data_IF_827719965226
#
_entry.id   IF_827719965226
#
_cell.length_a   1.000
_cell.length_b   1.000
_cell.length_c   1.000
_cell.angle_alpha   90.00
_cell.angle_beta   90.00
_cell.angle_gamma   90.00
#
_symmetry.space_group_name_H-M   'P 1'
#
loop_
_entity.id
_entity.type
_entity.pdbx_description
1 polymer ?
#
# COMPACT_ATOMS: atom_id res chain seq x y z
N UNK A 1 25.17 -8.44 7.41
CA UNK A 1 25.22 -8.15 8.21
C UNK A 1 24.54 -6.62 8.55
N UNK A 2 23.68 -6.50 9.59
CA UNK A 2 22.94 -5.72 9.91
C UNK A 2 23.50 -4.38 9.52
N UNK A 3 22.61 -3.15 9.49
CA UNK A 3 22.59 -2.32 8.63
C UNK A 3 21.83 -0.95 10.01
N UNK A 4 22.65 -0.34 10.71
CA UNK A 4 22.49 1.12 11.19
C UNK A 4 21.58 2.65 10.63
N UNK A 5 20.69 2.98 10.85
CA UNK A 5 19.78 4.27 10.16
C UNK A 5 19.13 4.76 11.02
N UNK A 6 19.35 6.05 11.17
CA UNK A 6 19.09 7.05 11.82
C UNK A 6 17.55 7.16 12.65
N UNK A 7 16.27 6.51 11.45
CA UNK A 7 15.04 6.10 11.55
C UNK A 7 14.93 4.65 11.77
N UNK A 8 15.73 3.73 11.48
CA UNK A 8 14.75 2.59 11.63
C UNK A 8 15.67 1.98 12.33
N UNK A 9 16.76 2.35 13.20
CA UNK A 9 17.50 1.46 13.74
C UNK A 9 17.91 0.50 13.57
N UNK A 10 18.34 -0.41 13.89
CA UNK A 10 18.60 -1.81 13.41
C UNK A 10 18.18 -2.27 12.40
N UNK A 11 18.81 -2.53 11.58
CA UNK A 11 17.93 -3.34 9.96
C UNK A 11 18.60 -4.77 9.93
N UNK A 12 17.79 -5.70 10.08
CA UNK A 12 18.44 -7.04 10.38
C UNK A 12 18.40 -8.03 8.72
N UNK A 13 19.74 -8.92 8.51
CA UNK A 13 20.34 -9.12 7.47
C UNK A 13 19.02 -10.52 7.64
N UNK A 14 18.78 -10.90 6.88
CA UNK A 14 17.97 -12.08 6.39
C UNK A 14 19.15 -13.47 6.02
N UNK A 15 18.36 -14.60 6.40
CA UNK A 15 19.27 -16.06 5.67
C UNK A 15 19.62 -16.22 4.49
N UNK A 16 18.87 -15.39 3.70
CA UNK A 16 19.74 -15.04 2.06
C UNK A 16 20.51 -13.75 1.79
N UNK A 17 20.81 -13.12 2.78
CA UNK A 17 21.90 -12.18 2.63
C UNK A 17 20.74 -10.56 2.16
N UNK A 18 19.97 -11.22 2.14
CA UNK A 18 19.25 -9.61 2.14
C UNK A 18 18.83 -8.72 3.44
N UNK A 19 17.83 -7.93 3.45
CA UNK A 19 17.16 -7.14 4.69
C UNK A 19 15.98 -7.52 4.70
N UNK A 20 15.88 -6.78 6.22
CA UNK A 20 14.39 -7.04 6.90
C UNK A 20 14.03 -6.17 7.94
N UNK A 21 13.16 -5.56 8.04
CA UNK A 21 12.45 -4.40 8.89
C UNK A 21 11.05 -4.39 8.95
N UNK A 22 10.56 -4.56 10.27
CA UNK A 22 9.05 -4.58 10.66
C UNK A 22 8.75 -3.06 11.94
N UNK A 23 7.47 -2.54 11.71
CA UNK A 23 7.49 -1.94 12.65
C UNK A 23 5.91 -1.20 12.31
N UNK A 24 4.67 -0.85 13.26
CA UNK A 24 3.72 -0.49 13.01
C UNK A 24 3.64 0.90 13.06
N UNK A 25 2.80 1.53 12.40
CA UNK A 25 2.55 3.15 12.31
C UNK A 25 1.08 3.71 12.41
N UNK A 26 0.90 4.30 12.84
CA UNK A 26 -0.89 5.03 13.35
C UNK A 26 -0.54 6.02 12.02
N UNK A 27 -2.23 6.23 11.07
CA UNK A 27 -2.50 6.41 10.38
C UNK A 27 -3.96 7.09 10.68
N UNK A 28 -4.23 7.84 11.29
CA UNK A 28 -5.89 8.55 11.62
C UNK A 28 -5.67 7.66 12.97
N UNK A 29 -6.61 6.64 12.71
CA UNK A 29 -7.63 5.50 13.38
C UNK A 29 -7.39 4.43 13.39
N UNK A 30 -6.50 4.17 12.21
CA UNK A 30 -5.99 2.73 12.01
C UNK A 30 -4.28 2.88 12.30
N UNK A 31 -4.50 1.21 12.84
CA UNK A 31 -2.51 1.09 12.82
C UNK A 31 -2.09 0.17 11.24
N UNK A 32 -1.13 0.40 10.98
CA UNK A 32 -0.81 -0.29 9.42
C UNK A 32 0.19 -0.81 9.83
N UNK A 33 0.71 -2.01 9.25
CA UNK A 33 1.85 -2.37 9.58
C UNK A 33 2.93 -2.05 8.08
N UNK A 34 3.78 -1.47 8.42
CA UNK A 34 5.10 -1.14 7.34
C UNK A 34 6.52 -2.49 7.48
N UNK A 35 6.55 -2.71 6.70
CA UNK A 35 7.76 -3.30 5.68
C UNK A 35 8.78 -3.06 5.20
N UNK A 36 10.27 -2.90 5.24
CA UNK A 36 11.52 -2.84 4.82
C UNK A 36 11.83 -3.98 5.01
N UNK A 37 11.83 -4.53 3.31
CA UNK A 37 12.73 -5.48 2.56
C UNK A 37 13.61 -5.68 1.29
N UNK A 38 14.84 -6.01 1.35
CA UNK A 38 15.34 -6.12 0.74
C UNK A 38 16.20 -7.47 -0.05
N UNK A 39 16.32 -7.87 -1.63
CA UNK A 39 16.92 -8.70 -1.95
C UNK A 39 18.56 -9.24 -1.53
N UNK A 40 18.91 -7.86 -1.64
CA UNK A 40 20.69 -8.01 -1.57
C UNK A 40 20.69 -6.63 -0.65
N UNK A 41 21.47 -6.86 0.40
CA UNK A 41 21.79 -5.49 1.09
C UNK A 41 23.06 -5.17 0.65
N UNK A 42 23.86 -5.28 -0.28
CA UNK A 42 24.93 -4.52 -0.64
C UNK A 42 24.13 -3.66 -2.18
N UNK A 43 22.78 -4.10 -2.56
CA UNK A 43 21.91 -3.34 -3.44
C UNK A 43 21.68 -1.90 -2.87
N UNK A 44 21.10 -2.18 -1.58
CA UNK A 44 20.69 -0.35 -1.17
C UNK A 44 21.76 0.36 -0.72
N UNK A 45 21.34 1.43 -1.35
CA UNK A 45 21.81 2.89 -1.28
C UNK A 45 21.19 3.71 0.20
N UNK A 46 21.92 4.19 0.68
CA UNK A 46 21.50 5.14 1.67
C UNK A 46 20.77 6.16 1.48
N UNK A 47 20.45 6.75 0.19
CA UNK A 47 19.08 7.79 -0.11
C UNK A 47 18.02 6.86 0.15
N UNK A 48 17.93 5.87 -0.31
CA UNK A 48 16.91 4.26 -0.53
C UNK A 48 16.47 4.45 1.19
N UNK A 49 16.96 4.32 1.86
CA UNK A 49 17.02 4.38 3.46
C UNK A 49 16.02 5.62 3.62
N UNK A 50 16.88 6.71 3.58
CA UNK A 50 16.28 8.13 4.04
C UNK A 50 14.79 8.19 3.14
N UNK A 51 14.62 8.07 1.77
CA UNK A 51 13.26 7.48 0.98
C UNK A 51 12.54 7.10 1.56
N UNK A 52 12.69 5.92 2.62
CA UNK A 52 11.88 4.82 2.78
C UNK A 52 10.56 5.70 4.34
N UNK A 53 12.27 5.83 4.64
CA UNK A 53 12.21 6.78 5.91
C UNK A 53 11.01 8.26 6.10
N UNK A 54 11.54 9.15 4.83
CA UNK A 54 10.65 10.20 4.29
C UNK A 54 9.03 9.80 4.30
N UNK A 55 8.89 8.24 3.20
CA UNK A 55 7.84 8.03 3.12
C UNK A 55 6.87 7.48 4.06
N UNK A 56 7.54 7.04 5.10
CA UNK A 56 6.74 6.50 6.58
C UNK A 56 5.96 7.66 7.32
N UNK A 57 7.59 8.85 7.51
CA UNK A 57 6.66 10.30 8.07
C UNK A 57 5.54 10.73 7.26
N UNK A 58 5.52 10.41 5.81
CA UNK A 58 4.64 11.38 5.13
C UNK A 58 3.68 10.59 4.51
N UNK A 59 3.51 9.50 5.09
CA UNK A 59 2.03 7.96 5.01
C UNK A 59 1.09 8.74 5.21
N UNK A 60 0.35 9.71 5.46
CA UNK A 60 -1.07 10.47 5.17
C UNK A 60 -1.09 11.37 3.85
N UNK A 61 0.20 11.75 3.37
CA UNK A 61 0.05 12.34 2.26
C UNK A 61 0.06 11.48 1.45
N UNK A 62 0.98 10.11 1.17
CA UNK A 62 0.54 8.62 0.14
C UNK A 62 -0.32 8.31 0.15
N UNK A 63 -1.40 7.99 1.11
CA UNK A 63 -2.43 7.44 1.52
C UNK A 63 -3.54 8.26 0.37
N UNK A 64 -3.48 9.54 0.71
CA UNK A 64 -4.08 10.32 0.08
C UNK A 64 -4.15 10.66 -1.49
N UNK A 65 -2.80 9.87 -2.04
CA UNK A 65 -2.19 10.26 -3.02
C UNK A 65 -2.95 9.10 -3.90
N UNK A 66 -2.57 8.11 -2.67
CA UNK A 66 -3.17 6.54 -3.62
C UNK A 66 -4.37 6.57 -3.86
N UNK A 67 -5.14 7.09 -3.24
CA UNK A 67 -6.49 7.01 -3.36
C UNK A 67 -7.12 8.05 -4.45
N UNK A 68 -6.56 9.37 -4.53
CA UNK A 68 -6.83 9.77 -5.94
C UNK A 68 -6.39 9.09 -6.81
N UNK A 69 -5.38 8.39 -6.83
CA UNK A 69 -5.49 7.34 -8.00
C UNK A 69 -6.02 6.24 -8.18
N UNK A 70 -6.44 5.73 -6.95
CA UNK A 70 -7.66 4.77 -7.51
C UNK A 70 -9.28 5.09 -7.90
N UNK A 71 -9.09 6.74 -7.16
CA UNK A 71 -10.61 7.70 -7.72
C UNK A 71 -10.36 7.98 -9.45
N UNK A 72 -9.16 7.67 -10.32
CA UNK A 72 -9.30 8.23 -11.06
C UNK A 72 -9.20 6.96 -12.03
N UNK A 73 -8.90 5.61 -11.92
CA UNK A 73 -9.25 4.85 -12.19
C UNK A 73 -10.71 4.03 -12.80
N UNK A 74 -11.69 4.75 -11.58
CA UNK A 74 -12.77 4.99 -12.22
C UNK A 74 -13.47 5.10 -13.31
N UNK A 75 -12.70 5.93 -14.18
CA UNK A 75 -12.97 6.56 -15.42
C UNK A 75 -12.78 5.69 -16.66
N UNK A 76 -12.05 4.68 -16.39
CA UNK A 76 -11.87 3.02 -16.86
C UNK A 76 -12.70 1.92 -16.25
N UNK A 77 -13.69 1.45 -17.07
CA UNK A 77 -14.18 -0.24 -16.36
C UNK A 77 -13.69 -1.46 -16.69
N UNK A 78 -11.97 -1.23 -17.29
CA UNK A 78 -11.37 -2.50 -17.13
C UNK A 78 -10.31 -2.12 -16.28
N UNK A 79 -10.50 -1.32 -15.52
CA UNK A 79 -9.37 -0.41 -14.37
C UNK A 79 -9.26 -1.90 -13.19
N UNK A 80 -8.34 -2.06 -12.89
CA UNK A 80 -8.04 -3.18 -11.33
C UNK A 80 -9.11 -2.38 -10.20
N UNK A 81 -9.25 -1.51 -10.06
CA UNK A 81 -10.26 -0.80 -9.26
C UNK A 81 -11.62 -0.91 -9.59
N UNK A 82 -12.09 -0.76 -10.97
CA UNK A 82 -13.42 -0.56 -10.82
C UNK A 82 -13.89 -2.82 -11.16
N UNK A 83 -12.54 -2.84 -11.25
CA UNK A 83 -13.15 -4.61 -11.72
C UNK A 83 -13.14 -5.14 -9.28
N UNK A 84 -12.07 -4.96 -8.61
CA UNK A 84 -12.34 -4.90 -7.35
C UNK A 84 -14.05 -5.13 -6.80
N UNK A 85 -14.22 -3.03 -7.32
CA UNK A 85 -15.83 -2.75 -6.78
C UNK A 85 -17.12 -3.86 -7.01
N UNK A 86 -16.53 -3.97 -8.93
CA UNK A 86 -17.77 -4.88 -9.43
C UNK A 86 -17.50 -6.35 -8.33
N UNK A 87 -16.37 -6.70 -7.93
CA UNK A 87 -16.65 -8.05 -7.85
C UNK A 87 -17.22 -7.82 -6.13
N UNK A 88 -16.78 -6.97 -5.57
CA UNK A 88 -17.51 -6.99 -3.87
C UNK A 88 -18.78 -6.95 -3.91
N UNK A 89 -19.32 -5.54 -5.01
CA UNK A 89 -20.77 -5.68 -4.98
C UNK A 89 -21.77 -6.74 -5.43
N UNK A 90 -21.08 -7.80 -6.63
CA UNK A 90 -21.32 -9.10 -7.25
C UNK A 90 -21.80 -10.23 -5.53
N UNK A 91 -20.63 -10.17 -5.16
CA UNK A 91 -20.13 -10.92 -3.33
C UNK A 91 -21.06 -10.47 -2.80
N UNK A 92 -20.83 -9.45 -2.21
CA UNK A 92 -21.58 -9.28 -0.92
C UNK A 92 -23.06 -8.46 -0.93
N UNK A 93 -23.33 -8.03 -1.91
CA UNK A 93 -24.58 -7.24 -2.23
C UNK A 93 -25.19 -6.46 -1.20
N UNK A 94 -25.85 -6.69 -0.55
CA UNK A 94 -26.91 -6.02 -0.07
C UNK A 94 -25.78 -5.91 1.55
N UNK A 95 -24.85 -6.49 1.83
CA UNK A 95 -24.09 -6.55 3.10
C UNK A 95 -23.35 -5.52 3.04
N UNK A 96 -22.82 -5.20 1.72
CA UNK A 96 -21.51 -4.01 1.18
C UNK A 96 -22.06 -2.84 1.93
N UNK A 97 -23.69 -2.37 2.06
CA UNK A 97 -23.64 -1.23 2.34
C UNK A 97 -23.50 -1.46 4.04
N UNK A 98 -23.19 -2.69 5.11
CA UNK A 98 -22.80 -2.38 6.04
C UNK A 98 -21.37 -2.33 6.48
N UNK A 99 -20.63 -2.35 5.73
CA UNK A 99 -19.53 -2.43 5.50
C UNK A 99 -19.16 -0.81 5.23
N UNK A 100 -19.65 0.02 4.64
CA UNK A 100 -19.28 1.46 4.19
C UNK A 100 -19.48 2.66 5.10
N UNK A 101 -18.43 3.40 5.57
CA UNK A 101 -18.20 4.19 6.43
C UNK A 101 -18.88 5.50 6.07
N UNK A 102 -19.54 5.50 4.89
CA UNK A 102 -20.47 6.85 4.42
C UNK A 102 -21.22 6.46 2.98
N UNK A 103 -22.82 6.67 3.41
CA UNK A 103 -23.80 6.50 2.43
C UNK A 103 -24.02 7.79 1.26
N UNK A 104 -23.09 8.27 0.30
CA UNK A 104 -23.26 9.20 -0.50
C UNK A 104 -24.44 8.98 -2.20
N UNK A 105 -24.76 7.76 -2.08
CA UNK A 105 -25.14 7.16 -3.12
C UNK A 105 -24.80 6.98 -4.13
N UNK A 106 -23.53 6.89 -4.58
CA UNK A 106 -22.13 6.78 -5.39
C UNK A 106 -21.91 5.60 -4.57
N UNK A 107 -21.69 4.55 -5.07
CA UNK A 107 -21.42 2.94 -4.27
C UNK A 107 -19.42 2.81 -4.51
N UNK A 108 -19.44 3.43 -5.67
CA UNK A 108 -17.82 3.11 -5.69
C UNK A 108 -16.89 4.08 -5.14
N UNK A 109 -17.02 5.36 -5.24
CA UNK A 109 -17.03 6.69 -4.27
C UNK A 109 -16.99 6.17 -2.65
N UNK A 110 -17.91 4.83 -2.52
CA UNK A 110 -18.44 4.70 -1.06
C UNK A 110 -17.35 3.76 -0.51
N UNK A 111 -16.94 2.57 -1.47
CA UNK A 111 -16.11 1.53 -1.17
C UNK A 111 -14.72 2.21 -0.94
N UNK A 112 -14.18 3.34 -2.07
CA UNK A 112 -13.12 3.62 -1.99
C UNK A 112 -12.76 4.62 -0.72
N UNK A 113 -13.86 5.47 -0.17
CA UNK A 113 -13.56 5.95 1.05
C UNK A 113 -13.71 4.96 2.58
N UNK A 114 -14.14 4.13 2.20
CA UNK A 114 -14.57 2.66 3.37
C UNK A 114 -13.28 1.75 3.48
N UNK A 115 -12.41 1.88 1.91
CA UNK A 115 -10.80 1.05 2.03
C UNK A 115 -9.84 1.47 3.70
N UNK A 116 -9.65 0.07 4.19
CA UNK A 116 -8.51 0.23 5.35
C UNK A 116 -7.30 0.02 4.74
N UNK A 117 -6.52 0.73 4.88
CA UNK A 117 -4.87 0.72 4.30
C UNK A 117 -3.95 -0.55 5.20
N UNK A 118 -4.11 -1.84 4.82
CA UNK A 118 -3.44 -2.68 5.89
C UNK A 118 -2.19 -2.92 5.87
N UNK A 119 -1.32 -2.92 4.53
CA UNK A 119 0.40 -2.51 4.97
C UNK A 119 1.00 -1.79 4.03
N UNK A 120 2.36 -1.16 4.27
CA UNK A 120 2.84 -0.67 3.35
C UNK A 120 4.50 -1.97 2.94
N UNK A 121 4.50 -1.43 2.17
CA UNK A 121 5.56 -2.80 1.88
C UNK A 121 6.80 -2.16 1.00
N UNK A 122 8.06 -1.71 1.47
CA UNK A 122 9.01 -0.50 0.72
C UNK A 122 10.66 -1.69 0.26
N UNK A 123 10.76 -1.94 -0.97
CA UNK A 123 11.91 -2.65 -1.44
C UNK A 123 12.82 -1.53 -1.65
N UNK A 124 13.56 -2.06 -0.55
CA UNK A 124 14.84 -0.61 -0.41
C UNK A 124 16.02 -0.83 -1.80
N UNK A 125 15.80 -2.59 -2.25
CA UNK A 125 17.17 -2.05 -3.41
C UNK A 125 16.50 -1.73 -4.67
N UNK A 126 14.91 -1.55 -4.87
CA UNK A 126 14.66 -1.48 -6.12
C UNK A 126 14.60 0.58 -5.91
N UNK A 127 15.72 1.22 -6.67
CA UNK A 127 15.50 2.58 -6.05
C UNK A 127 16.21 3.07 -7.17
N UNK A 128 15.76 2.72 -8.52
CA UNK A 128 15.65 3.37 -9.14
C UNK A 128 14.43 3.50 -10.29
N UNK A 129 14.15 4.64 -10.96
CA UNK A 129 12.41 5.20 -11.23
C UNK A 129 12.03 4.41 -11.88
N UNK A 130 12.31 3.82 -12.74
CA UNK A 130 11.28 2.57 -13.63
C UNK A 130 11.02 1.49 -12.96
N UNK A 131 11.21 1.49 -11.56
CA UNK A 131 11.10 0.23 -10.57
C UNK A 131 10.05 0.57 -9.10
N UNK A 132 8.99 -0.37 -8.81
CA UNK A 132 8.29 -0.18 -7.67
C UNK A 132 9.29 -0.16 -5.85
N UNK A 133 9.34 0.83 -6.01
CA UNK A 133 9.83 1.25 -4.29
C UNK A 133 9.07 0.94 -3.79
N UNK A 134 7.79 1.24 -3.52
CA UNK A 134 6.78 0.75 -2.58
C UNK A 134 5.34 0.29 -2.56
N UNK A 135 4.52 -0.26 -2.50
CA UNK A 135 3.05 -1.04 -2.25
C UNK A 135 2.17 -0.66 -0.74
N UNK A 136 1.33 -0.06 -1.41
CA UNK A 136 0.34 0.09 -0.26
C UNK A 136 -0.78 -0.95 -0.52
N UNK A 137 -1.00 -1.77 0.74
CA UNK A 137 -2.47 -2.95 0.17
C UNK A 137 -3.94 -2.37 1.06
N UNK A 138 -4.72 -2.12 -0.09
CA UNK A 138 -6.13 -1.39 0.73
C UNK A 138 -6.59 -3.07 0.98
N UNK A 139 -7.98 -2.88 1.80
CA UNK A 139 -9.38 -3.71 1.75
C UNK A 139 -10.79 -3.10 2.29
N UNK A 140 -11.58 -3.21 2.16
CA UNK A 140 -12.79 -2.53 2.46
C UNK A 140 -13.52 -3.94 3.60
N UNK A 141 -12.73 -5.19 3.60
CA UNK A 141 -13.46 -6.09 4.53
C UNK A 141 -12.35 -7.26 4.66
N UNK A 142 -11.22 -6.62 5.16
CA UNK A 142 -9.95 -8.26 5.66
C UNK A 142 -10.26 -8.84 6.44
N UNK A 143 -11.44 -8.87 6.78
CA UNK A 143 -12.34 -9.75 8.10
C UNK A 143 -13.04 -10.42 7.72
N UNK A 144 -13.07 -10.69 6.42
CA UNK A 144 -14.11 -11.18 5.00
C UNK A 144 -13.60 -11.84 4.38
N UNK A 145 -12.85 -11.11 3.64
CA UNK A 145 -11.90 -11.50 1.95
C UNK A 145 -10.45 -10.84 2.39
N UNK A 146 -10.07 -11.81 1.77
CA UNK A 146 -8.34 -11.81 1.09
C UNK A 146 -8.63 -10.75 -0.03
N UNK A 147 -9.21 -10.48 -0.47
CA UNK A 147 -9.30 -9.01 -1.86
C UNK A 147 -8.58 -8.02 -1.63
N UNK A 148 -7.76 -8.07 -2.25
CA UNK A 148 -6.80 -6.50 -1.86
C UNK A 148 -6.60 -5.80 -3.49
N UNK A 149 -6.44 -4.20 -3.24
CA UNK A 149 -6.40 -3.21 -4.05
C UNK A 149 -5.04 -2.73 -3.64
N UNK A 150 -3.91 -3.26 -4.19
CA UNK A 150 -2.79 -2.40 -4.27
C UNK A 150 -2.20 -1.27 -5.57
N UNK A 151 -1.43 -0.68 -4.41
CA UNK A 151 -1.12 1.27 -5.11
C UNK A 151 0.45 1.08 -4.65
N UNK A 152 1.12 0.94 -6.19
CA UNK A 152 2.37 0.79 -6.09
C UNK A 152 3.12 2.54 -6.61
N UNK A 153 4.10 2.58 -5.95
CA UNK A 153 4.96 4.02 -6.13
C UNK A 153 6.43 3.84 -6.40
N UNK A 154 6.40 4.65 -7.63
CA UNK A 154 8.50 4.40 -7.76
C UNK A 154 9.16 5.34 -6.37
N UNK A 155 10.08 5.65 -6.15
CA UNK A 155 11.20 6.25 -5.18
C UNK A 155 10.56 8.02 -5.30
N UNK A 156 10.16 8.24 -6.45
CA UNK A 156 9.97 9.77 -5.94
C UNK A 156 8.44 10.24 -5.57
N UNK A 157 8.17 9.24 -5.28
CA UNK A 157 6.53 8.72 -5.00
C UNK A 157 5.25 9.12 -6.34
N UNK A 158 5.87 9.16 -7.13
CA UNK A 158 4.75 8.97 -7.92
C UNK A 158 3.77 7.62 -8.76
N UNK A 159 2.50 7.35 -8.62
CA UNK A 159 2.01 5.92 -8.65
C UNK A 159 2.34 5.58 -10.07
N UNK A 160 2.03 4.05 -10.06
CA UNK A 160 3.13 3.66 -10.99
C UNK A 160 2.53 2.44 -11.87
N UNK A 161 1.57 1.82 -10.30
CA UNK A 161 0.74 0.74 -11.11
C UNK A 161 -0.64 0.56 -9.57
N UNK A 162 -1.94 0.05 -10.52
CA UNK A 162 -2.65 -0.29 -9.82
C UNK A 162 -2.91 -1.60 -9.77
N UNK A 163 -2.92 -2.77 -8.92
CA UNK A 163 -3.47 -3.97 -9.51
C UNK A 163 -4.48 -4.43 -8.34
N UNK A 164 -5.03 -5.66 -8.84
CA UNK A 164 -6.21 -6.06 -7.82
C UNK A 164 -5.59 -7.87 -7.59
N UNK A 165 -5.61 -8.17 -6.58
CA UNK A 165 -5.57 -9.44 -6.08
C UNK A 165 -6.41 -10.05 -5.00
N UNK A 166 -6.06 -11.75 -4.55
CA UNK A 166 -7.05 -12.09 -4.05
C UNK A 166 -8.79 -12.96 -4.26
N UNK A 167 -9.07 -13.31 -4.03
CA UNK A 167 -10.98 -13.49 -3.98
C UNK A 167 -12.08 -12.79 -4.59
#
# INVERSE_FOLDING_TARGET
>A
MAIEHDFFGLIDETASGGLAWDDTVELGDQTVEVELLADDESSVPEFALDSAAALIQALEGFDARARDALIAELSSRQSATSSYIDDHVEKLGDSLVDLLVYNSGDIAIDVLRSLQLMSVVIQADHSDEDEVFATFDYSIAPDETDALLTVAFDIRGDVVSVETSGD
#
